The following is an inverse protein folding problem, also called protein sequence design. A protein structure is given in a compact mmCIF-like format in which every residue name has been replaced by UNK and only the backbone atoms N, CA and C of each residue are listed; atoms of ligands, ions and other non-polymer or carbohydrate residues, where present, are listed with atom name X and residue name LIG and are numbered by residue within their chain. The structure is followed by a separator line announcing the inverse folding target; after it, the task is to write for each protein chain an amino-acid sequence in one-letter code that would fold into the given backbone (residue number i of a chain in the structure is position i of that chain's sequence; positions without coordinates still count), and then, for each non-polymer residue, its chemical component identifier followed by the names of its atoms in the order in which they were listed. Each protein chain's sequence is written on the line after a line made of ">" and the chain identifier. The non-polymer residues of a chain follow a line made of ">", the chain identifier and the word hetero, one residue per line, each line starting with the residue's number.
data_IF_093482166168
#
_entry.id   IF_093482166168
#
_cell.length_a   1.000
_cell.length_b   1.000
_cell.length_c   1.000
_cell.angle_alpha   90.00
_cell.angle_beta   90.00
_cell.angle_gamma   90.00
#
_symmetry.space_group_name_H-M   'P 1'
#
loop_
_entity.id
_entity.type
_entity.pdbx_description
1 polymer ?
#
# COMPACT_ATOMS: atom_id res chain seq x y z
N UNK A 1 28.21 2.85 -23.27
CA UNK A 1 27.73 1.97 -22.42
C UNK A 1 26.21 2.79 -22.68
N UNK A 2 25.51 2.10 -23.01
CA UNK A 2 23.78 3.03 -22.81
C UNK A 2 23.45 2.30 -21.43
N UNK A 3 23.49 3.62 -20.25
CA UNK A 3 22.36 2.60 -19.30
C UNK A 3 21.67 2.23 -19.52
N UNK A 4 21.23 0.95 -18.66
CA UNK A 4 20.01 0.34 -19.07
C UNK A 4 19.16 1.00 -18.59
N UNK A 5 17.78 0.95 -19.03
CA UNK A 5 16.40 1.23 -19.15
C UNK A 5 16.24 0.94 -17.88
N UNK A 6 16.04 2.14 -16.68
CA UNK A 6 14.68 1.77 -15.91
C UNK A 6 13.71 1.63 -16.79
N UNK A 7 12.99 0.18 -16.52
CA UNK A 7 12.05 -0.54 -17.48
C UNK A 7 10.81 0.39 -17.43
N UNK A 8 10.60 1.23 -17.90
CA UNK A 8 9.12 1.64 -18.24
C UNK A 8 7.99 0.85 -18.76
N UNK A 9 7.98 -0.17 -17.99
CA UNK A 9 6.71 -0.51 -18.01
C UNK A 9 5.76 -0.76 -17.23
N UNK A 10 4.02 -0.98 -17.71
CA UNK A 10 2.78 -0.06 -16.67
C UNK A 10 2.82 0.70 -16.54
N UNK A 11 3.04 1.95 -17.83
CA UNK A 11 1.42 3.09 -18.55
C UNK A 11 0.46 3.13 -17.17
N UNK A 12 0.85 4.46 -16.52
CA UNK A 12 0.03 4.33 -15.25
C UNK A 12 0.24 6.29 -15.66
N UNK A 13 -0.33 7.19 -15.51
CA UNK A 13 -0.52 8.20 -15.65
C UNK A 13 0.61 8.93 -14.60
N UNK A 14 1.54 9.50 -14.50
CA UNK A 14 3.06 9.77 -13.70
C UNK A 14 2.08 11.03 -12.57
N UNK A 15 1.52 11.22 -11.64
CA UNK A 15 0.97 12.32 -10.94
C UNK A 15 2.08 13.20 -10.09
N UNK A 16 2.32 14.06 -10.16
CA UNK A 16 3.06 15.00 -9.43
C UNK A 16 2.24 15.28 -7.51
N UNK A 17 2.99 14.29 -6.80
CA UNK A 17 2.35 14.25 -5.31
C UNK A 17 3.12 15.15 -4.30
N UNK A 18 2.44 15.62 -4.01
CA UNK A 18 3.05 17.08 -2.71
C UNK A 18 2.13 16.06 -1.33
N UNK A 19 2.91 15.31 -0.51
CA UNK A 19 1.95 14.61 0.66
C UNK A 19 2.59 14.83 1.74
N UNK A 20 2.67 16.15 2.57
CA UNK A 20 3.38 16.08 3.63
C UNK A 20 3.74 14.70 4.51
N UNK A 21 4.53 14.75 5.19
CA UNK A 21 4.74 13.74 6.56
C UNK A 21 3.25 13.72 7.55
N UNK A 22 2.91 12.82 7.95
CA UNK A 22 1.93 13.14 8.97
C UNK A 22 0.99 11.99 9.43
N UNK A 23 -0.55 12.24 9.65
CA UNK A 23 -1.63 11.08 9.49
C UNK A 23 -1.76 10.33 8.19
N UNK A 24 -1.76 8.90 8.08
CA UNK A 24 -1.82 8.02 7.13
C UNK A 24 -2.93 8.39 6.59
N UNK A 25 -4.00 8.71 6.84
CA UNK A 25 -5.50 8.82 7.08
C UNK A 25 -5.72 10.42 6.09
N UNK A 26 -4.99 11.73 6.57
CA UNK A 26 -4.67 12.68 5.76
C UNK A 26 -4.05 13.19 4.97
N UNK A 27 -2.88 12.10 4.34
CA UNK A 27 -2.03 12.06 3.47
C UNK A 27 -3.32 11.00 2.41
N UNK A 28 -3.84 10.31 2.48
CA UNK A 28 -4.86 9.02 1.49
C UNK A 28 -5.93 10.06 1.32
N UNK A 29 -6.21 10.97 2.02
CA UNK A 29 -7.22 12.10 1.74
C UNK A 29 -6.69 12.96 0.63
N UNK A 30 -5.38 13.28 0.85
CA UNK A 30 -4.38 13.95 -0.03
C UNK A 30 -4.54 13.71 -1.38
N UNK A 31 -4.03 12.22 -1.39
CA UNK A 31 -3.75 11.27 -2.64
C UNK A 31 -5.12 10.67 -3.38
N UNK A 32 -6.03 10.56 -2.53
CA UNK A 32 -7.43 10.41 -3.58
C UNK A 32 -7.62 11.64 -4.09
N UNK A 33 -7.60 13.08 -3.99
CA UNK A 33 -7.94 14.05 -4.74
C UNK A 33 -6.97 14.84 -5.85
N UNK A 34 -6.12 14.11 -5.33
CA UNK A 34 -4.59 14.45 -6.37
C UNK A 34 -5.11 13.34 -7.56
N UNK A 35 -4.92 12.00 -7.27
CA UNK A 35 -5.11 11.25 -8.51
C UNK A 35 -6.33 10.70 -8.80
N UNK A 36 -7.28 11.57 -8.20
CA UNK A 36 -8.93 11.53 -8.54
C UNK A 36 -9.44 10.28 -8.44
N UNK A 37 -9.23 9.11 -8.03
CA UNK A 37 -9.72 8.47 -7.29
C UNK A 37 -10.47 8.39 -5.95
N UNK A 38 -11.17 7.11 -6.00
CA UNK A 38 -11.67 6.70 -4.68
C UNK A 38 -10.93 5.33 -3.79
N UNK A 39 -10.64 5.65 -2.63
CA UNK A 39 -9.97 4.55 -1.96
C UNK A 39 -11.30 4.31 -0.48
N UNK A 40 -11.35 2.92 -0.44
CA UNK A 40 -12.17 2.95 0.93
C UNK A 40 -11.50 2.08 1.52
N UNK A 41 -11.26 2.65 3.01
CA UNK A 41 -10.37 2.28 4.04
C UNK A 41 -10.61 2.36 5.08
N UNK A 42 -10.76 2.01 6.29
CA UNK A 42 -11.23 2.20 7.37
C UNK A 42 -10.16 3.35 8.39
N UNK A 43 -10.70 4.22 8.43
CA UNK A 43 -9.85 4.92 9.24
C UNK A 43 -9.77 5.56 10.70
N UNK A 44 -10.29 4.52 11.22
CA UNK A 44 -10.57 4.28 12.87
C UNK A 44 -8.90 3.22 12.94
N UNK A 45 -8.65 1.99 11.74
CA UNK A 45 -7.24 1.69 11.67
C UNK A 45 -6.17 2.32 11.80
N UNK A 46 -6.49 3.24 10.79
CA UNK A 46 -5.04 3.99 9.90
C UNK A 46 -5.22 5.44 10.41
N UNK A 47 -5.71 5.90 11.66
CA UNK A 47 -5.81 7.09 12.46
C UNK A 47 -4.46 7.15 13.47
N UNK A 48 -4.39 6.26 13.59
CA UNK A 48 -2.63 5.99 14.73
C UNK A 48 -1.74 5.80 13.82
N UNK A 49 -1.99 5.52 12.49
CA UNK A 49 -0.56 5.26 12.01
C UNK A 49 -0.23 6.79 11.35
N UNK A 50 1.00 6.83 11.08
CA UNK A 50 2.12 7.58 10.36
C UNK A 50 2.05 7.71 8.98
N UNK A 51 2.64 8.28 8.40
CA UNK A 51 3.47 8.36 6.88
C UNK A 51 4.75 9.48 6.57
N UNK A 52 5.75 8.18 6.10
CA UNK A 52 6.64 9.68 5.90
C UNK A 52 6.77 10.83 4.59
N UNK A 53 5.53 10.63 4.52
CA UNK A 53 4.80 11.40 3.02
C UNK A 53 5.27 11.32 1.27
N UNK A 54 5.10 11.51 0.63
CA UNK A 54 5.02 10.85 -1.03
C UNK A 54 5.29 12.57 -1.74
N UNK A 55 6.60 12.76 -1.83
CA UNK A 55 6.95 13.84 -2.71
C UNK A 55 7.55 13.16 -4.34
N UNK A 56 7.15 13.99 -5.40
CA UNK A 56 7.37 14.11 -6.43
C UNK A 56 6.89 13.14 -7.22
N UNK A 57 7.50 13.07 -8.52
CA UNK A 57 6.63 12.42 -10.14
C UNK A 57 5.79 10.71 -9.37
N UNK A 58 5.05 10.12 -9.17
CA UNK A 58 4.80 8.67 -9.05
C UNK A 58 3.18 8.61 -9.44
N UNK A 59 3.40 6.98 -9.75
CA UNK A 59 2.03 6.48 -10.25
C UNK A 59 0.69 6.27 -8.98
N UNK A 60 -0.16 6.09 -9.34
CA UNK A 60 -1.43 5.98 -8.61
C UNK A 60 -0.86 4.55 -7.80
N UNK A 61 -0.70 3.35 -8.57
CA UNK A 61 -0.06 2.86 -7.59
C UNK A 61 1.08 2.23 -6.97
N UNK A 62 1.96 3.02 -7.42
CA UNK A 62 3.35 3.20 -6.77
C UNK A 62 3.41 4.08 -5.87
N UNK A 63 2.30 5.23 -5.77
CA UNK A 63 2.61 6.13 -4.39
C UNK A 63 1.55 5.45 -3.29
N UNK A 64 0.52 5.03 -4.10
CA UNK A 64 -0.29 4.31 -2.76
C UNK A 64 0.91 3.28 -2.09
N UNK A 65 1.47 2.22 -2.77
CA UNK A 65 2.33 1.28 -2.59
C UNK A 65 3.33 1.97 -1.62
N UNK A 66 4.03 3.04 -1.73
CA UNK A 66 5.02 3.65 -1.08
C UNK A 66 4.53 3.95 0.47
N UNK A 67 3.32 4.61 0.42
CA UNK A 67 2.66 5.12 1.69
C UNK A 67 2.01 3.98 2.81
N UNK A 68 2.00 2.39 2.13
CA UNK A 68 1.42 1.60 3.06
C UNK A 68 2.91 1.15 3.13
N UNK A 69 3.83 1.26 2.64
CA UNK A 69 5.28 0.73 2.99
C UNK A 69 5.69 0.64 4.38
N UNK A 70 5.72 -0.53 4.84
CA UNK A 70 6.39 -0.72 6.55
C UNK A 70 5.02 -0.39 7.23
N UNK A 71 3.79 -0.86 7.09
CA UNK A 71 2.63 -0.44 7.95
C UNK A 71 1.66 -1.75 8.06
N UNK A 72 2.06 -2.76 7.35
CA UNK A 72 1.37 -3.90 6.84
C UNK A 72 0.24 -4.02 6.15
N UNK A 73 -0.13 -2.92 5.82
CA UNK A 73 -1.16 -3.30 4.67
C UNK A 73 -0.84 -3.03 3.42
N UNK A 74 -1.73 -3.42 2.79
CA UNK A 74 -1.83 -4.04 1.35
C UNK A 74 -3.08 -2.79 0.76
N UNK A 75 -3.29 -3.17 -0.47
CA UNK A 75 -4.63 -2.38 -1.21
C UNK A 75 -5.12 -3.29 -2.68
N UNK A 76 -6.02 -3.45 -2.67
CA UNK A 76 -6.75 -4.37 -3.82
C UNK A 76 -7.37 -3.62 -4.67
N UNK A 77 -7.17 -3.77 -6.07
CA UNK A 77 -7.67 -2.15 -7.06
C UNK A 77 -9.34 -3.45 -7.25
N UNK A 78 -10.30 -2.58 -7.25
CA UNK A 78 -11.53 -2.92 -7.64
C UNK A 78 -12.14 -1.86 -8.88
N UNK A 79 -13.21 -2.65 -9.18
CA UNK A 79 -14.24 -1.84 -10.25
C UNK A 79 -14.42 -0.73 -9.89
N UNK A 80 -14.60 -0.20 -8.91
CA UNK A 80 -15.19 1.21 -8.53
C UNK A 80 -13.70 1.79 -8.14
N UNK A 81 -12.68 1.75 -7.73
CA UNK A 81 -11.72 2.23 -7.13
C UNK A 81 -10.74 1.22 -6.42
N UNK A 82 -10.28 1.44 -5.25
CA UNK A 82 -8.78 0.97 -4.52
C UNK A 82 -9.46 0.54 -3.07
N UNK A 83 -9.52 -0.26 -2.50
CA UNK A 83 -9.44 -0.86 -1.38
C UNK A 83 -8.26 -1.22 -0.61
N UNK A 84 -8.36 -0.35 0.66
CA UNK A 84 -7.16 -0.58 1.63
C UNK A 84 -7.59 -2.11 2.71
N UNK A 85 -6.69 -2.83 2.45
CA UNK A 85 -6.87 -4.48 3.38
C UNK A 85 -5.95 -4.48 4.17
N UNK A 86 -6.02 -4.66 5.28
CA UNK A 86 -4.61 -5.39 6.10
C UNK A 86 -4.16 -6.42 5.02
N UNK A 87 -2.71 -6.37 5.17
CA UNK A 87 -2.39 -7.42 4.31
C UNK A 87 -1.94 -8.69 5.45
N UNK A 88 -2.68 -9.38 5.96
CA UNK A 88 -2.58 -10.31 6.76
C UNK A 88 -0.96 -11.28 6.76
N UNK A 89 -0.29 -10.24 7.28
CA UNK A 89 1.54 -10.79 7.40
C UNK A 89 1.43 -12.08 7.25
N UNK A 90 2.12 -12.68 6.03
CA UNK A 90 1.51 -14.42 5.96
C UNK A 90 1.47 -15.26 7.32
N UNK A 91 0.50 -15.53 7.33
CA UNK A 91 -0.10 -16.59 8.05
C UNK A 91 0.80 -17.76 7.70
N UNK A 92 2.19 -17.41 7.29
CA UNK A 92 2.86 -19.01 7.20
C UNK A 92 2.55 -19.89 8.84
N UNK A 93 1.35 -20.29 8.42
CA UNK A 93 0.73 -21.67 9.10
C UNK A 93 1.86 -22.46 8.68
N UNK A 94 3.15 -22.34 8.56
CA UNK A 94 3.85 -23.51 9.24
C UNK A 94 3.33 -24.38 10.30
N UNK A 95 3.28 -25.29 10.16
CA UNK A 95 3.34 -26.17 11.60
C UNK A 95 2.05 -26.26 12.18
N UNK A 96 0.95 -26.75 11.07
CA UNK A 96 -0.04 -27.54 11.34
C UNK A 96 0.91 -29.55 11.20
N UNK A 97 2.22 -29.00 11.78
CA UNK A 97 2.66 -30.69 11.62
C UNK A 97 2.28 -30.66 13.03
N UNK A 98 0.94 -31.76 12.52
CA UNK A 98 0.16 -32.02 13.71
C UNK A 98 0.83 -33.13 14.78
N UNK A 99 1.07 -32.57 16.36
CA UNK A 99 1.65 -33.18 16.99
C UNK A 99 0.79 -34.10 17.76
N UNK A 100 1.15 -35.17 16.70
CA UNK A 100 0.15 -36.74 17.48
C UNK A 100 1.48 -37.23 18.36
N UNK A 101 0.60 -37.40 19.75
CA UNK A 101 1.28 -37.64 21.14
C UNK A 101 2.23 -38.90 20.77
N UNK A 102 3.09 -39.35 20.57
CA UNK A 102 3.99 -40.40 20.74
C UNK A 102 3.53 -41.26 21.88
N UNK A 103 2.48 -42.20 22.02
CA UNK A 103 1.94 -43.07 22.50
C UNK A 103 2.31 -44.95 22.62
N UNK A 104 2.90 -45.44 23.45
CA UNK A 104 3.85 -46.40 23.64
C UNK A 104 3.58 -47.51 22.61
#
# INVERSE_FOLDING_TARGET
>A
MPSALHGQDQSTETVHYSIPPGPLEQSLNRFTQQAGITISMDADQIKHLNTGGLEGNHSTETGLATLLKNRGFTFEKNAAGYVLVDTPALKLNKQEAVNFPKLL
#
